data_IF_286433156276
#
_entry.id   IF_286433156276
#
_cell.length_a   1.000
_cell.length_b   1.000
_cell.length_c   1.000
_cell.angle_alpha   90.00
_cell.angle_beta   90.00
_cell.angle_gamma   90.00
#
_symmetry.space_group_name_H-M   'P 1'
#
loop_
_entity.id
_entity.type
_entity.pdbx_description
1 polymer ?
#
# COMPACT_ATOMS: atom_id res chain seq x y z
N UNK A 1 -18.93 -9.06 -9.52
CA UNK A 1 -17.83 -8.14 -9.57
C UNK A 1 -17.46 -6.94 -10.58
N UNK A 2 -17.73 -5.72 -10.39
CA UNK A 2 -17.16 -4.74 -11.59
C UNK A 2 -16.31 -4.65 -12.16
N UNK A 3 -15.91 -4.31 -12.96
CA UNK A 3 -14.29 -4.44 -13.61
C UNK A 3 -13.41 -2.91 -13.03
N UNK A 4 -12.30 -2.64 -12.71
CA UNK A 4 -11.70 -1.67 -12.30
C UNK A 4 -11.61 -0.63 -13.62
N UNK A 5 -12.21 0.07 -13.28
CA UNK A 5 -11.79 1.16 -14.66
C UNK A 5 -10.70 2.25 -14.37
N UNK A 6 -11.13 2.86 -12.93
CA UNK A 6 -9.83 4.10 -12.43
C UNK A 6 -8.56 3.37 -11.97
N UNK A 7 -7.54 3.91 -13.22
CA UNK A 7 -5.89 4.06 -12.79
C UNK A 7 -5.15 4.84 -12.07
N UNK A 8 -4.77 4.65 -11.37
CA UNK A 8 -3.58 5.53 -11.09
C UNK A 8 -2.22 4.66 -10.67
N UNK A 9 -1.07 5.73 -11.04
CA UNK A 9 0.27 5.40 -10.82
C UNK A 9 0.94 5.77 -9.77
N UNK A 10 2.04 5.42 -9.26
CA UNK A 10 2.75 5.73 -8.28
C UNK A 10 4.20 5.24 -7.86
N UNK A 11 5.00 6.17 -7.42
CA UNK A 11 6.15 5.07 -6.85
C UNK A 11 7.32 6.28 -5.33
N UNK A 12 7.71 5.52 -4.51
CA UNK A 12 8.59 5.56 -3.87
C UNK A 12 9.52 7.06 -4.84
N UNK A 13 10.04 8.02 -3.58
CA UNK A 13 10.67 8.97 -3.36
C UNK A 13 11.93 8.70 -4.59
N UNK A 14 12.80 7.66 -4.18
CA UNK A 14 13.55 7.47 -5.18
C UNK A 14 13.33 6.58 -6.57
N UNK A 15 12.06 6.37 -6.97
CA UNK A 15 11.57 5.45 -8.02
C UNK A 15 12.21 4.09 -7.93
N UNK A 16 12.96 3.49 -7.10
CA UNK A 16 12.48 2.11 -6.65
C UNK A 16 11.62 0.95 -6.35
N UNK A 17 10.64 1.66 -6.07
CA UNK A 17 9.57 0.97 -5.67
C UNK A 17 8.31 1.91 -6.88
N UNK A 18 7.54 0.99 -7.78
CA UNK A 18 6.47 1.61 -8.51
C UNK A 18 5.37 0.46 -8.60
N UNK A 19 4.18 1.71 -8.52
CA UNK A 19 2.98 1.12 -7.95
C UNK A 19 1.69 1.72 -9.53
N UNK A 20 1.08 0.21 -9.61
CA UNK A 20 -0.25 0.29 -10.14
C UNK A 20 -1.67 0.37 -9.66
N UNK A 21 -2.48 1.10 -9.71
CA UNK A 21 -3.82 0.48 -8.80
C UNK A 21 -4.83 1.01 -9.41
N UNK A 22 -5.71 -0.47 -9.37
CA UNK A 22 -6.85 -0.09 -9.90
C UNK A 22 -7.95 -0.43 -9.43
N UNK A 23 -9.25 0.75 -9.50
CA UNK A 23 -10.59 1.02 -8.55
C UNK A 23 -11.46 0.96 -9.47
N UNK A 24 -12.80 0.19 -8.97
CA UNK A 24 -13.80 0.87 -9.59
C UNK A 24 -14.88 1.91 -9.02
N UNK A 25 -14.60 2.60 -7.66
CA UNK A 25 -14.33 3.62 -7.78
C UNK A 25 -13.71 4.64 -8.13
N UNK A 26 -14.55 6.02 -8.65
CA UNK A 26 -13.09 7.13 -8.68
C UNK A 26 -12.78 7.36 -7.48
N UNK A 27 -11.67 8.28 -7.59
CA UNK A 27 -11.22 8.98 -6.47
C UNK A 27 -11.43 9.48 -5.41
N UNK A 28 -12.20 10.44 -5.92
CA UNK A 28 -13.28 11.55 -4.88
C UNK A 28 -14.53 10.47 -4.23
N UNK A 29 -14.80 9.74 -4.61
CA UNK A 29 -15.92 8.41 -3.81
C UNK A 29 -14.74 7.78 -2.81
N UNK A 30 -13.26 7.25 -2.90
CA UNK A 30 -13.18 6.43 -2.24
C UNK A 30 -13.06 6.79 -0.73
N UNK A 31 -12.80 5.91 0.38
CA UNK A 31 -13.37 6.44 1.49
C UNK A 31 -11.58 6.08 2.31
N UNK A 32 -10.98 7.34 2.10
CA UNK A 32 -9.62 7.62 3.38
C UNK A 32 -9.80 7.64 4.71
N UNK A 33 -8.54 6.55 4.72
CA UNK A 33 -8.74 6.01 6.30
C UNK A 33 -6.76 6.85 6.93
N UNK A 34 -6.98 6.92 7.87
CA UNK A 34 -6.33 7.65 9.14
C UNK A 34 -6.12 6.66 10.37
N UNK A 35 -5.54 5.78 9.79
CA UNK A 35 -5.15 4.53 11.60
C UNK A 35 -4.49 5.44 12.41
N UNK A 36 -4.90 5.16 13.76
CA UNK A 36 -4.52 5.80 15.24
C UNK A 36 -3.32 4.54 15.07
N UNK A 37 -2.63 4.04 14.79
CA UNK A 37 -2.18 3.25 15.30
C UNK A 37 -0.40 4.04 15.36
N UNK A 38 0.13 3.85 16.47
CA UNK A 38 1.59 4.38 16.13
C UNK A 38 2.70 4.31 15.23
N UNK A 39 2.90 3.47 14.33
CA UNK A 39 2.92 3.39 13.31
C UNK A 39 2.45 4.41 11.93
N UNK A 40 1.42 4.22 11.88
CA UNK A 40 0.77 5.32 10.90
C UNK A 40 0.81 6.66 11.37
N UNK A 41 0.33 6.99 12.71
CA UNK A 41 0.59 8.15 13.41
C UNK A 41 1.88 9.03 12.79
N UNK A 42 3.28 8.35 13.30
CA UNK A 42 4.69 8.37 13.08
C UNK A 42 4.75 8.66 11.35
N UNK A 43 4.12 8.08 10.25
CA UNK A 43 4.42 8.57 8.92
C UNK A 43 3.62 9.26 8.50
N UNK A 44 2.19 9.93 9.40
CA UNK A 44 1.35 10.76 8.97
C UNK A 44 0.60 9.84 7.31
N UNK A 45 0.37 8.49 7.35
CA UNK A 45 0.01 8.04 6.77
C UNK A 45 -1.73 8.50 6.35
N UNK A 46 -2.04 8.37 5.04
CA UNK A 46 -3.62 8.16 4.60
C UNK A 46 -3.62 7.10 3.80
N UNK A 47 -4.19 6.10 4.11
CA UNK A 47 -4.36 5.13 2.80
C UNK A 47 -5.69 4.93 2.32
N UNK A 48 -5.77 4.16 1.30
CA UNK A 48 -7.34 3.23 0.84
C UNK A 48 -7.11 2.01 0.19
N UNK A 49 -8.35 1.15 0.66
CA UNK A 49 -8.34 -0.09 0.33
C UNK A 49 -9.80 -0.39 -0.11
N UNK A 50 -9.57 -1.09 -1.16
CA UNK A 50 -11.02 -1.62 -2.07
C UNK A 50 -10.87 -3.07 -2.01
N UNK A 51 -12.01 -3.45 -1.94
CA UNK A 51 -11.94 -5.03 -1.84
C UNK A 51 -12.26 -5.69 -3.29
N UNK A 52 -12.42 -4.72 -4.33
CA UNK A 52 -12.83 -5.11 -5.50
C UNK A 52 -11.28 -4.49 -6.58
N UNK A 53 -10.46 -4.12 -5.76
CA UNK A 53 -9.27 -3.29 -6.17
C UNK A 53 -8.16 -4.00 -6.60
N UNK A 54 -7.16 -3.58 -7.68
CA UNK A 54 -6.01 -4.52 -7.89
C UNK A 54 -4.67 -3.43 -7.52
N UNK A 55 -3.83 -4.29 -7.55
CA UNK A 55 -2.35 -3.88 -7.62
C UNK A 55 -1.30 -4.43 -7.63
N UNK A 56 -0.84 -3.54 -8.84
CA UNK A 56 0.65 -4.38 -9.42
C UNK A 56 2.08 -3.24 -8.55
N UNK A 57 2.72 -4.33 -7.72
CA UNK A 57 3.99 -3.61 -7.19
C UNK A 57 5.07 -4.05 -7.68
N UNK A 58 5.90 -3.39 -8.71
CA UNK A 58 6.90 -3.30 -9.05
C UNK A 58 8.69 -2.55 -8.43
N UNK A 59 9.38 -3.60 -8.12
CA UNK A 59 9.94 -3.40 -6.94
C UNK A 59 11.56 -4.10 -7.41
N UNK A 60 12.28 -2.90 -7.23
CA UNK A 60 13.89 -3.15 -7.15
C UNK A 60 14.47 -4.12 -6.72
N UNK A 61 15.32 -5.03 -7.12
CA UNK A 61 16.54 -6.17 -6.11
C UNK A 61 16.86 -5.62 -5.16
N UNK A 62 16.39 -6.19 -3.93
CA UNK A 62 17.10 -5.83 -1.99
C UNK A 62 16.15 -4.52 -2.02
N UNK A 63 15.52 -3.80 -2.57
CA UNK A 63 14.72 -2.70 -2.16
C UNK A 63 13.43 -2.45 -1.34
N UNK A 64 13.13 -3.21 -0.98
CA UNK A 64 11.66 -3.88 0.03
C UNK A 64 11.79 -4.16 1.31
N UNK A 65 11.83 -3.47 2.12
CA UNK A 65 11.84 -4.00 3.41
C UNK A 65 10.32 -4.04 4.02
N UNK A 66 10.02 -4.97 4.51
CA UNK A 66 9.10 -5.70 5.43
C UNK A 66 8.85 -5.16 6.66
N UNK A 67 7.81 -4.86 7.41
CA UNK A 67 7.77 -4.33 8.74
C UNK A 67 6.29 -5.31 9.53
N UNK A 68 6.57 -6.45 10.46
CA UNK A 68 5.30 -6.54 11.19
C UNK A 68 5.40 -5.96 12.69
N UNK A 69 4.27 -6.01 13.40
CA UNK A 69 4.49 -5.56 14.91
C UNK A 69 3.20 -5.58 15.23
N UNK A 70 2.71 -5.54 16.95
CA UNK A 70 1.15 -6.10 17.37
C UNK A 70 1.26 -7.30 16.90
N UNK A 71 0.05 -7.44 16.34
CA UNK A 71 -0.41 -9.18 16.28
C UNK A 71 0.18 -9.82 14.94
N UNK A 72 1.02 -9.24 14.51
CA UNK A 72 1.58 -9.33 13.23
C UNK A 72 1.23 -9.75 11.93
N UNK A 73 -0.49 -9.33 12.10
CA UNK A 73 -0.94 -9.81 11.03
C UNK A 73 -0.57 -9.28 9.79
N UNK A 74 -0.84 -7.83 9.48
CA UNK A 74 -0.13 -6.56 8.49
C UNK A 74 1.45 -6.91 8.36
N UNK A 75 1.93 -6.80 7.18
CA UNK A 75 3.01 -6.73 6.90
C UNK A 75 2.84 -5.28 6.33
N UNK A 76 3.81 -4.34 6.74
CA UNK A 76 4.26 -2.72 6.20
C UNK A 76 4.81 -2.70 5.34
N UNK A 77 5.01 -2.45 4.15
CA UNK A 77 5.85 -2.16 2.85
C UNK A 77 6.94 -0.87 3.10
N UNK A 78 8.04 -0.91 2.83
CA UNK A 78 8.92 0.15 2.68
C UNK A 78 9.36 0.28 2.15
N UNK A 79 10.26 1.51 1.40
CA UNK A 79 11.45 1.38 0.44
C UNK A 79 12.75 1.40 1.41
N UNK A 80 13.50 0.23 1.45
CA UNK A 80 15.33 0.40 2.20
C UNK A 80 15.80 1.70 1.69
N UNK A 81 15.63 1.81 0.21
CA UNK A 81 16.74 3.41 -0.16
C UNK A 81 15.93 4.45 0.20
N UNK A 82 14.67 4.95 0.60
CA UNK A 82 14.37 6.38 0.74
C UNK A 82 13.50 6.00 2.11
N UNK A 83 13.31 5.03 2.90
CA UNK A 83 11.97 5.35 4.08
C UNK A 83 10.70 5.10 3.44
N UNK A 84 10.31 5.93 2.42
CA UNK A 84 8.94 5.73 1.78
C UNK A 84 7.98 4.68 2.11
N UNK A 85 7.02 4.56 3.13
CA UNK A 85 5.75 3.39 3.03
C UNK A 85 5.18 3.40 2.02
N UNK A 86 5.00 2.63 1.52
CA UNK A 86 4.10 2.43 -0.07
C UNK A 86 3.14 1.39 -0.01
N UNK A 87 2.76 0.97 1.14
CA UNK A 87 1.51 0.20 1.47
C UNK A 87 1.59 -0.85 2.35
N UNK A 88 0.34 -1.87 2.58
CA UNK A 88 0.27 -3.01 3.76
C UNK A 88 -0.32 -4.11 2.63
N UNK A 89 0.67 -5.05 3.26
CA UNK A 89 0.17 -6.38 2.72
C UNK A 89 -0.67 -7.12 3.98
N UNK A 90 -1.97 -7.83 3.93
CA UNK A 90 -2.68 -8.50 4.46
C UNK A 90 -2.64 -10.14 4.20
N UNK A 91 -1.80 -10.94 4.57
CA UNK A 91 -2.07 -12.13 4.26
C UNK A 91 -3.43 -12.84 4.90
N UNK A 92 -4.26 -13.18 4.19
CA UNK A 92 -5.88 -14.37 4.45
C UNK A 92 -4.68 -15.55 4.78
N UNK A 93 -5.57 -15.83 6.68
CA UNK A 93 -4.33 -16.70 6.78
C UNK A 93 -3.60 -18.03 5.55
N UNK A 94 -2.88 -18.58 5.15
CA UNK A 94 -2.02 -19.64 4.71
C UNK A 94 -2.42 -19.26 3.18
N UNK A 95 -0.49 -18.66 2.86
CA UNK A 95 -0.01 -19.05 1.30
C UNK A 95 1.39 -18.00 1.70
#
# INVERSE_FOLDING_TARGET
>A
MSEPTHHHSGQCHCGAISMDLWFTQAAEEMQVRSCQCEFCTRHGSLTVSAADGRALITIEPDQLASYRFGSNTAAFLMCRRCGCYVGVLMADGDQ
#
